data_IF_689180137286
#
_entry.id   IF_689180137286
#
_cell.length_a   1.000
_cell.length_b   1.000
_cell.length_c   1.000
_cell.angle_alpha   90.00
_cell.angle_beta   90.00
_cell.angle_gamma   90.00
#
_symmetry.space_group_name_H-M   'P 1'
#
loop_
_entity.id
_entity.type
_entity.pdbx_description
1 polymer ?
#
# COMPACT_ATOMS: atom_id res chain seq x y z
N UNK A 1 90.17 -62.01 1.85
CA UNK A 1 90.17 -61.20 0.71
C UNK A 1 89.67 -60.27 0.34
N UNK A 2 89.62 -58.96 0.47
CA UNK A 2 88.98 -57.64 -0.40
C UNK A 2 87.99 -57.32 0.40
N UNK A 3 87.01 -56.25 1.23
CA UNK A 3 87.01 -54.72 1.21
C UNK A 3 86.39 -54.19 0.06
N UNK A 4 86.15 -53.05 0.44
CA UNK A 4 85.43 -52.10 -0.35
C UNK A 4 83.58 -52.20 -0.05
N UNK A 5 82.86 -51.46 0.23
CA UNK A 5 82.52 -49.95 0.15
C UNK A 5 81.18 -49.84 -0.92
N UNK A 6 80.57 -48.84 -0.78
CA UNK A 6 80.41 -47.44 -0.43
C UNK A 6 78.99 -46.81 -0.78
N UNK A 7 78.22 -45.69 0.61
CA UNK A 7 77.24 -44.93 0.16
C UNK A 7 77.01 -44.63 -1.14
N UNK A 8 75.87 -44.45 -0.97
CA UNK A 8 75.12 -43.11 -2.07
C UNK A 8 73.38 -42.57 -1.39
N UNK A 9 73.17 -41.58 -0.29
CA UNK A 9 71.95 -40.66 -1.29
C UNK A 9 70.48 -40.96 -1.42
N UNK A 10 70.20 -40.41 0.05
CA UNK A 10 68.65 -39.44 0.08
C UNK A 10 67.97 -39.13 -0.89
N UNK A 11 66.83 -38.95 -0.80
CA UNK A 11 65.59 -38.70 -1.35
C UNK A 11 64.30 -38.16 -0.93
N UNK A 12 64.49 -37.42 0.03
CA UNK A 12 63.28 -36.95 0.72
C UNK A 12 62.31 -36.33 -0.05
N UNK A 13 61.16 -37.04 -0.55
CA UNK A 13 60.01 -36.44 -1.28
C UNK A 13 59.03 -35.97 -0.46
N UNK A 14 58.92 -34.74 -0.23
CA UNK A 14 58.53 -34.09 1.00
C UNK A 14 57.33 -33.58 0.24
N UNK A 15 56.13 -34.09 0.05
CA UNK A 15 54.78 -33.98 -0.32
C UNK A 15 54.07 -32.90 -0.52
N UNK A 16 54.36 -31.74 -0.88
CA UNK A 16 53.77 -30.33 -0.40
C UNK A 16 52.13 -30.34 -0.91
N UNK A 17 51.03 -30.68 -0.05
CA UNK A 17 49.77 -30.71 0.37
C UNK A 17 49.29 -29.56 -0.02
N UNK A 18 49.30 -28.46 -0.67
CA UNK A 18 48.50 -27.40 -0.85
C UNK A 18 46.80 -27.25 -0.52
N UNK A 19 46.34 -27.44 0.61
CA UNK A 19 45.00 -27.35 0.77
C UNK A 19 44.57 -25.76 0.65
N UNK A 20 44.08 -25.65 -0.50
CA UNK A 20 43.10 -24.18 -0.71
C UNK A 20 42.15 -23.83 -0.27
N UNK A 21 41.95 -23.59 0.75
CA UNK A 21 41.14 -23.50 2.15
C UNK A 21 39.69 -22.65 1.10
N UNK A 22 38.97 -22.98 0.60
CA UNK A 22 37.82 -22.07 0.27
C UNK A 22 36.67 -21.67 1.44
N UNK A 23 37.20 -20.44 1.84
CA UNK A 23 36.25 -19.38 3.04
C UNK A 23 35.09 -19.22 2.35
N UNK A 24 34.30 -19.92 2.17
CA UNK A 24 32.44 -19.78 1.99
C UNK A 24 32.45 -18.98 2.66
N UNK A 25 32.45 -17.36 2.09
CA UNK A 25 31.66 -16.06 2.93
C UNK A 25 30.23 -16.70 2.95
N UNK A 26 29.64 -17.02 4.31
CA UNK A 26 28.07 -17.34 4.62
C UNK A 26 27.63 -15.78 4.66
N UNK A 27 27.60 -15.39 3.67
CA UNK A 27 26.27 -14.16 3.42
C UNK A 27 24.98 -14.54 4.33
N UNK A 28 24.97 -14.16 5.11
CA UNK A 28 23.29 -14.37 5.63
C UNK A 28 22.70 -13.40 5.06
N UNK A 29 22.43 -13.49 4.31
CA UNK A 29 21.14 -13.23 3.40
C UNK A 29 19.71 -12.66 4.50
N UNK A 30 19.72 -11.52 5.06
CA UNK A 30 18.55 -11.45 5.47
C UNK A 30 16.96 -10.99 4.11
N UNK A 31 16.83 -12.37 4.16
CA UNK A 31 15.26 -12.59 3.39
C UNK A 31 14.56 -11.52 4.09
N UNK A 32 14.77 -10.68 3.12
CA UNK A 32 13.90 -8.93 3.29
C UNK A 32 11.97 -9.85 3.23
N UNK A 33 11.83 -9.64 5.03
CA UNK A 33 9.91 -10.15 5.01
C UNK A 33 9.22 -10.10 4.01
N UNK A 34 8.59 -10.78 3.62
CA UNK A 34 7.72 -10.46 2.31
C UNK A 34 6.00 -11.07 3.03
N UNK A 35 5.24 -9.91 3.41
CA UNK A 35 4.15 -9.76 3.78
C UNK A 35 2.95 -9.73 3.25
N UNK A 36 1.98 -10.18 3.20
CA UNK A 36 0.84 -9.22 2.61
C UNK A 36 0.48 -7.94 2.43
N UNK A 37 0.06 -7.37 1.71
CA UNK A 37 -0.48 -6.07 1.76
C UNK A 37 -1.89 -6.88 1.09
N UNK A 38 -2.40 -5.61 1.80
CA UNK A 38 -4.25 -4.75 1.62
C UNK A 38 -4.24 -4.27 2.08
N UNK A 39 -5.10 -3.20 1.30
CA UNK A 39 -6.19 -1.94 1.65
C UNK A 39 -7.20 -2.44 1.01
N UNK A 40 -8.56 -1.98 1.90
CA UNK A 40 -9.91 -2.01 1.18
C UNK A 40 -10.02 -0.18 1.50
N UNK A 41 -10.75 0.56 0.75
CA UNK A 41 -11.08 1.82 0.98
C UNK A 41 -12.30 2.48 0.26
N UNK A 42 -13.15 3.57 0.80
CA UNK A 42 -13.99 3.90 -0.32
C UNK A 42 -13.33 5.05 -0.41
N UNK A 43 -12.96 5.65 -1.76
CA UNK A 43 -12.40 6.95 -2.30
C UNK A 43 -13.42 7.36 -2.99
N UNK A 44 -12.85 8.79 -3.39
CA UNK A 44 -13.65 9.84 -4.17
C UNK A 44 -12.50 10.92 -5.04
N UNK A 45 -12.85 10.61 -6.31
CA UNK A 45 -11.85 11.24 -7.02
C UNK A 45 -12.72 12.39 -8.18
N UNK A 46 -11.64 13.78 -7.92
CA UNK A 46 -12.17 14.87 -8.25
C UNK A 46 -11.49 15.20 -9.95
N UNK A 47 -11.49 14.83 -10.88
CA UNK A 47 -11.48 14.99 -12.27
C UNK A 47 -11.44 16.23 -12.92
N UNK A 48 -10.70 16.36 -13.75
CA UNK A 48 -10.74 18.02 -14.15
C UNK A 48 -9.08 17.83 -15.50
N UNK A 49 -9.04 19.38 -16.34
CA UNK A 49 -8.51 19.29 -17.21
C UNK A 49 -6.98 20.00 -16.42
N UNK A 50 -5.75 20.28 -17.19
CA UNK A 50 -4.37 20.90 -16.36
C UNK A 50 -3.72 20.65 -15.20
N UNK A 51 -3.87 19.32 -14.88
CA UNK A 51 -2.86 17.98 -14.65
C UNK A 51 -1.76 18.45 -14.89
N UNK A 52 -0.71 18.88 -13.73
CA UNK A 52 0.67 18.94 -14.52
C UNK A 52 1.48 17.47 -14.83
N UNK A 53 2.25 17.19 -15.40
CA UNK A 53 2.94 16.35 -15.79
C UNK A 53 1.77 15.08 -16.94
N UNK A 54 0.59 15.24 -16.92
CA UNK A 54 -0.28 14.30 -17.81
C UNK A 54 -0.11 15.01 -19.29
N UNK A 55 0.00 13.37 -20.16
CA UNK A 55 0.47 13.88 -21.26
C UNK A 55 0.02 14.27 -22.53
N UNK A 56 -1.52 14.27 -21.90
CA UNK A 56 -3.00 14.12 -22.66
C UNK A 56 -2.91 15.43 -22.81
N UNK A 57 -3.22 16.22 -24.35
CA UNK A 57 -3.59 17.07 -25.20
C UNK A 57 -3.83 18.19 -23.87
N UNK A 58 -4.69 18.21 -23.16
CA UNK A 58 -5.23 19.12 -22.06
C UNK A 58 -4.61 18.82 -20.54
N UNK A 59 -4.36 18.12 -20.32
CA UNK A 59 -3.74 17.58 -19.19
C UNK A 59 -4.83 16.86 -18.35
N UNK A 60 -5.66 16.04 -18.94
CA UNK A 60 -6.70 15.59 -18.05
C UNK A 60 -6.54 14.24 -16.76
N UNK A 61 -7.07 14.47 -15.93
CA UNK A 61 -6.34 13.59 -14.14
C UNK A 61 -7.52 13.79 -14.03
N UNK A 62 -7.41 12.88 -12.75
CA UNK A 62 -8.06 12.84 -11.13
C UNK A 62 -7.15 13.06 -10.06
N UNK A 63 -7.66 13.33 -8.68
CA UNK A 63 -7.20 13.89 -7.51
C UNK A 63 -7.73 12.82 -6.92
N UNK A 64 -8.00 11.70 -6.00
CA UNK A 64 -7.99 10.55 -5.35
C UNK A 64 -8.05 10.88 -3.70
N UNK A 65 -8.88 11.00 -2.81
CA UNK A 65 -8.94 11.13 -1.58
C UNK A 65 -10.23 9.87 -1.22
N UNK A 66 -9.42 9.55 -0.05
CA UNK A 66 -10.09 8.31 0.67
C UNK A 66 -9.89 7.61 2.23
N UNK A 67 -10.46 6.82 2.38
CA UNK A 67 -10.02 6.48 3.60
C UNK A 67 -10.43 4.79 3.46
N UNK A 68 -10.01 4.28 4.35
CA UNK A 68 -10.01 2.40 4.28
C UNK A 68 -9.19 1.51 5.66
N UNK A 69 -9.18 0.62 5.36
CA UNK A 69 -8.61 -0.43 6.65
C UNK A 69 -7.15 -1.17 5.77
N UNK A 70 -6.44 -1.70 6.64
CA UNK A 70 -5.38 -2.48 6.28
C UNK A 70 -5.32 -3.33 7.28
N UNK A 71 -5.14 -4.67 6.95
CA UNK A 71 -5.26 -6.14 7.90
C UNK A 71 -4.11 -6.10 8.30
N UNK A 72 -2.61 -5.00 8.17
CA UNK A 72 -1.28 -5.04 8.62
C UNK A 72 -1.25 -3.91 9.42
N UNK A 73 -2.43 -2.58 8.82
CA UNK A 73 -1.80 -1.11 9.56
C UNK A 73 -2.79 -0.64 10.42
N UNK A 74 -4.07 -1.40 10.15
CA UNK A 74 -5.34 -0.81 10.72
C UNK A 74 -5.54 0.27 9.83
N UNK A 75 -6.39 1.36 10.42
CA UNK A 75 -7.10 2.53 9.67
C UNK A 75 -5.90 3.26 8.47
N UNK A 76 -6.34 3.56 7.31
CA UNK A 76 -5.30 4.05 6.42
C UNK A 76 -6.26 5.27 5.82
N UNK A 77 -5.92 6.27 5.62
CA UNK A 77 -5.93 7.09 4.76
C UNK A 77 -5.17 7.20 3.03
N UNK A 78 -5.82 7.32 2.16
CA UNK A 78 -5.81 6.78 0.69
C UNK A 78 -5.60 8.34 0.01
N UNK A 79 -4.52 8.93 -0.72
CA UNK A 79 -4.61 10.31 -1.50
C UNK A 79 -3.67 9.40 -2.87
N UNK A 80 -4.67 10.11 -4.25
CA UNK A 80 -3.90 9.57 -5.36
C UNK A 80 -3.54 10.98 -6.22
N UNK A 81 -3.32 10.77 -7.43
CA UNK A 81 -3.14 11.98 -8.35
C UNK A 81 -2.72 10.86 -9.58
N UNK A 82 -3.76 11.17 -10.71
CA UNK A 82 -3.20 10.69 -11.96
C UNK A 82 -3.62 11.42 -13.17
N UNK A 83 -3.40 10.64 -14.38
CA UNK A 83 -3.22 11.25 -15.71
C UNK A 83 -4.04 9.67 -16.31
N UNK A 84 -5.47 10.49 -16.96
CA UNK A 84 -6.17 9.82 -17.33
C UNK A 84 -6.32 10.27 -18.91
N UNK A 85 -6.17 9.33 -19.63
CA UNK A 85 -6.33 8.90 -21.35
C UNK A 85 -7.23 8.23 -21.99
N UNK A 86 -8.39 8.54 -23.10
CA UNK A 86 -9.29 7.88 -23.48
C UNK A 86 -9.01 7.26 -24.32
N UNK A 87 -9.20 6.22 -24.39
CA UNK A 87 -8.90 4.24 -25.11
C UNK A 87 -9.94 4.13 -25.63
N UNK A 88 -9.98 3.00 -26.74
CA UNK A 88 -10.82 2.62 -27.51
C UNK A 88 -12.35 1.92 -26.82
N UNK A 89 -12.19 1.36 -25.30
CA UNK A 89 -12.93 0.53 -24.92
C UNK A 89 -12.47 1.10 -22.85
N UNK A 90 -12.71 2.56 -23.01
CA UNK A 90 -12.65 3.14 -21.63
C UNK A 90 -10.95 4.39 -21.79
N UNK A 91 -10.81 3.95 -20.53
CA UNK A 91 -10.07 4.85 -19.88
C UNK A 91 -8.55 4.59 -19.40
N UNK A 92 -7.25 5.07 -19.59
CA UNK A 92 -6.06 4.44 -19.29
C UNK A 92 -6.03 5.27 -18.04
N UNK A 93 -5.47 4.56 -17.02
CA UNK A 93 -4.82 5.64 -15.94
C UNK A 93 -3.50 5.46 -14.93
N UNK A 94 -2.71 6.01 -15.24
CA UNK A 94 -1.13 6.17 -14.46
C UNK A 94 -1.03 7.17 -13.55
N UNK A 95 -0.74 7.03 -12.53
CA UNK A 95 -0.38 8.05 -11.59
C UNK A 95 0.55 7.66 -10.21
N UNK A 96 0.24 8.34 -8.88
CA UNK A 96 1.32 8.00 -7.90
C UNK A 96 0.08 7.84 -7.06
N UNK A 97 -0.20 7.21 -5.63
CA UNK A 97 -0.30 7.05 -4.67
C UNK A 97 -0.41 6.82 -2.96
N UNK A 98 -0.50 7.26 -2.44
CA UNK A 98 -0.15 7.42 -1.29
C UNK A 98 -0.91 6.97 0.18
N UNK A 99 -0.79 5.88 0.67
CA UNK A 99 -0.83 5.46 1.87
C UNK A 99 -1.02 5.66 3.06
N UNK A 100 -1.79 6.80 4.06
CA UNK A 100 -1.15 7.13 5.43
C UNK A 100 -1.82 6.10 6.10
N UNK A 101 -0.53 5.78 7.38
CA UNK A 101 -1.17 4.92 8.56
C UNK A 101 -1.51 5.62 9.91
N UNK A 102 -2.33 4.98 10.53
CA UNK A 102 -2.43 5.88 12.02
C UNK A 102 -1.37 6.49 12.68
N UNK A 103 -0.22 6.06 12.56
CA UNK A 103 0.98 6.91 13.18
C UNK A 103 1.38 7.99 12.24
N UNK A 104 0.98 8.44 11.17
CA UNK A 104 1.56 9.19 10.09
C UNK A 104 2.08 9.12 8.94
N UNK A 105 2.95 8.10 9.43
CA UNK A 105 4.18 7.17 8.10
C UNK A 105 3.61 6.98 7.37
N UNK A 106 4.06 7.18 5.79
CA UNK A 106 3.31 6.82 4.49
C UNK A 106 4.20 6.07 3.76
N UNK A 107 3.47 5.39 3.18
CA UNK A 107 3.50 4.01 2.05
C UNK A 107 3.45 4.61 0.59
N UNK A 108 4.51 4.96 -0.30
CA UNK A 108 4.34 5.38 -1.85
C UNK A 108 4.34 4.57 -2.74
N UNK A 109 3.18 4.66 -3.75
CA UNK A 109 3.53 3.71 -4.47
C UNK A 109 2.92 4.24 -6.04
N UNK A 110 4.23 4.22 -7.15
CA UNK A 110 3.35 4.32 -8.41
C UNK A 110 2.02 2.79 -9.04
N UNK A 111 0.92 3.63 -9.51
CA UNK A 111 -0.02 2.42 -10.31
C UNK A 111 -0.18 2.67 -11.61
N UNK A 112 -0.69 1.89 -11.97
CA UNK A 112 -1.57 2.05 -13.43
C UNK A 112 -3.04 0.75 -13.84
N UNK A 113 -3.40 1.32 -15.02
CA UNK A 113 -4.63 0.30 -15.05
C UNK A 113 -5.64 1.06 -16.18
N UNK A 114 -6.82 0.17 -16.15
CA UNK A 114 -7.99 0.87 -16.46
C UNK A 114 -9.50 0.74 -16.28
N UNK A 115 -9.84 2.36 -16.22
CA UNK A 115 -11.24 2.55 -16.21
C UNK A 115 -12.35 1.86 -17.32
N UNK A 116 -12.71 0.36 -17.13
CA UNK A 116 -13.57 -0.53 -18.06
C UNK A 116 -15.48 -0.31 -17.77
N UNK A 117 -15.47 0.24 -18.63
CA UNK A 117 -17.47 0.95 -18.70
C UNK A 117 -18.00 -0.61 -17.69
N UNK A 118 -18.79 -0.48 -17.28
CA UNK A 118 -20.08 -1.79 -16.45
C UNK A 118 -20.70 -2.08 -17.37
N UNK A 119 -21.95 -2.61 -17.16
CA UNK A 119 -23.30 -3.06 -17.56
C UNK A 119 -24.10 -2.18 -17.21
N UNK A 120 -23.54 -1.46 -16.00
CA UNK A 120 -24.50 -0.10 -15.31
C UNK A 120 -23.67 1.28 -15.61
N UNK A 121 -24.90 1.93 -16.47
CA UNK A 121 -24.25 3.26 -16.88
C UNK A 121 -23.21 3.93 -15.55
N UNK A 122 -22.59 4.64 -16.35
CA UNK A 122 -21.35 5.09 -15.09
C UNK A 122 -20.97 4.84 -14.26
N UNK A 123 -20.74 3.87 -13.97
CA UNK A 123 -19.88 2.83 -13.04
C UNK A 123 -18.79 2.27 -13.84
N UNK A 124 -17.65 2.38 -13.52
CA UNK A 124 -16.46 1.48 -14.36
C UNK A 124 -15.35 0.83 -13.71
N UNK A 125 -14.99 0.10 -13.78
CA UNK A 125 -14.71 -1.03 -12.79
C UNK A 125 -12.93 -1.18 -13.49
N UNK A 126 -11.85 -0.87 -12.23
CA UNK A 126 -10.88 -1.54 -12.50
C UNK A 126 -10.01 -2.07 -13.16
N UNK A 127 -9.77 -2.28 -14.53
CA UNK A 127 -9.06 -4.15 -14.80
C UNK A 127 -8.07 -3.74 -15.51
N UNK A 128 -7.24 -4.98 -15.23
CA UNK A 128 -5.89 -4.83 -15.44
C UNK A 128 -4.95 -3.94 -14.47
N UNK A 129 -5.37 -3.27 -13.59
CA UNK A 129 -5.14 -2.46 -12.65
C UNK A 129 -3.86 -3.01 -11.57
N UNK A 130 -2.67 -2.48 -11.34
CA UNK A 130 -1.31 -2.85 -10.60
C UNK A 130 -1.27 -1.74 -10.00
N UNK A 131 -0.39 -2.18 -8.54
CA UNK A 131 0.64 -0.98 -8.52
C UNK A 131 1.99 -1.62 -7.82
N UNK A 132 3.18 -0.65 -7.97
CA UNK A 132 4.41 -1.17 -7.24
C UNK A 132 4.41 -0.11 -5.72
N UNK A 133 5.22 -0.55 -4.76
CA UNK A 133 5.01 0.23 -3.74
C UNK A 133 6.81 0.80 -4.24
N UNK A 134 7.20 2.15 -3.87
CA UNK A 134 7.93 2.77 -4.16
C UNK A 134 9.05 3.68 -2.40
N UNK A 135 8.65 2.76 -1.85
CA UNK A 135 8.92 3.78 -0.78
C UNK A 135 8.22 4.29 0.44
N UNK A 136 8.65 5.08 1.28
CA UNK A 136 7.60 6.03 2.09
C UNK A 136 8.54 6.82 3.17
N UNK A 137 8.03 7.18 4.36
CA UNK A 137 8.84 7.63 5.23
C UNK A 137 8.83 6.69 6.39
N UNK A 138 9.35 7.21 7.44
CA UNK A 138 9.45 6.53 8.64
C UNK A 138 9.77 5.25 8.28
N UNK A 139 8.90 4.37 9.42
CA UNK A 139 9.17 2.74 9.32
C UNK A 139 9.16 2.06 7.64
N UNK A 140 8.68 2.91 6.57
CA UNK A 140 8.72 2.52 5.20
C UNK A 140 9.19 3.29 4.58
N UNK A 141 10.61 4.19 5.03
CA UNK A 141 11.70 4.64 4.04
C UNK A 141 11.97 3.54 2.74
N UNK A 142 12.27 2.38 3.24
CA UNK A 142 12.63 1.46 2.09
C UNK A 142 11.83 0.54 1.74
N UNK A 143 10.93 0.44 1.95
CA UNK A 143 9.15 -0.16 1.70
C UNK A 143 9.16 -0.44 0.17
N UNK A 144 9.11 -2.01 -0.27
CA UNK A 144 9.00 -2.10 -1.21
C UNK A 144 8.13 -3.45 -1.54
N UNK A 145 7.68 -3.68 -3.12
CA UNK A 145 6.43 -4.48 -3.16
C UNK A 145 5.31 -4.03 -4.33
N UNK A 146 4.65 -5.40 -4.80
CA UNK A 146 3.96 -5.23 -5.91
C UNK A 146 2.53 -5.73 -5.68
N UNK A 147 1.22 -5.62 -6.24
CA UNK A 147 -0.01 -6.06 -6.41
C UNK A 147 -1.05 -5.52 -7.18
N UNK A 148 -2.25 -5.74 -7.01
CA UNK A 148 -3.28 -5.69 -7.94
C UNK A 148 -4.41 -4.51 -7.22
N UNK A 149 -5.03 -3.79 -8.01
CA UNK A 149 -5.97 -2.49 -7.96
C UNK A 149 -7.37 -3.67 -8.27
N UNK A 150 -8.22 -3.30 -7.21
CA UNK A 150 -9.75 -3.92 -7.71
C UNK A 150 -10.59 -3.04 -7.06
N UNK A 151 -12.15 -2.81 -7.88
CA UNK A 151 -12.89 -1.82 -7.56
C UNK A 151 -13.26 -1.02 -9.05
N UNK A 152 -13.99 -0.11 -8.66
CA UNK A 152 -14.05 0.74 -9.57
C UNK A 152 -14.80 2.17 -8.85
N UNK A 153 -15.34 3.21 -9.89
CA UNK A 153 -15.67 3.98 -9.59
C UNK A 153 -17.02 4.90 -10.62
N UNK A 154 -18.12 5.14 -9.60
CA UNK A 154 -19.21 6.28 -10.38
C UNK A 154 -18.52 7.12 -10.94
N UNK A 155 -18.54 7.12 -11.96
CA UNK A 155 -17.83 8.38 -12.80
C UNK A 155 -18.51 9.89 -12.78
N UNK A 156 -19.83 9.71 -12.83
CA UNK A 156 -20.67 10.78 -12.80
C UNK A 156 -20.65 11.51 -11.11
N UNK A 157 -20.13 10.62 -10.27
CA UNK A 157 -20.03 11.21 -8.37
C UNK A 157 -19.16 11.43 -8.27
N UNK A 158 -18.00 10.89 -8.69
CA UNK A 158 -16.48 10.80 -8.24
C UNK A 158 -16.51 9.60 -7.16
N UNK A 159 -17.13 8.90 -6.57
CA UNK A 159 -17.37 7.97 -5.59
C UNK A 159 -17.15 6.71 -6.44
N UNK A 160 -15.60 6.03 -4.89
CA UNK A 160 -15.51 5.02 -5.41
C UNK A 160 -15.52 4.05 -4.39
N UNK A 161 -15.02 2.73 -5.19
CA UNK A 161 -14.37 1.30 -3.84
C UNK A 161 -12.56 1.14 -4.36
N UNK A 162 -11.92 0.70 -3.60
CA UNK A 162 -10.39 0.35 -3.74
C UNK A 162 -10.23 -0.71 -3.06
N UNK A 163 -10.09 -1.95 -3.31
CA UNK A 163 -9.08 -3.05 -2.60
C UNK A 163 -7.46 -3.02 -3.34
N UNK A 164 -6.69 -2.92 -2.59
CA UNK A 164 -5.21 -2.92 -3.20
C UNK A 164 -4.87 -4.25 -2.42
N UNK A 165 -4.14 -5.12 -3.10
CA UNK A 165 -3.79 -6.66 -2.43
C UNK A 165 -2.63 -6.84 -2.97
N UNK A 166 -1.53 -7.26 -2.33
CA UNK A 166 -0.36 -7.14 -3.14
C UNK A 166 0.77 -7.89 -1.71
N UNK A 167 1.89 -7.65 -1.87
CA UNK A 167 2.63 -7.77 -1.10
C UNK A 167 3.76 -6.63 -0.60
N UNK A 168 4.04 -6.54 0.77
CA UNK A 168 4.92 -5.57 1.08
C UNK A 168 6.49 -6.28 1.33
N UNK A 169 7.79 -5.63 1.47
CA UNK A 169 8.86 -5.77 2.20
C UNK A 169 9.86 -4.89 2.58
N UNK A 170 10.78 -5.17 3.33
CA UNK A 170 11.69 -4.15 3.74
C UNK A 170 11.61 -2.87 4.57
N UNK A 171 10.49 -3.29 5.21
CA UNK A 171 10.02 -2.09 6.52
C UNK A 171 10.12 -2.60 7.64
N UNK A 172 10.33 -1.44 8.78
CA UNK A 172 10.62 -1.52 10.33
C UNK A 172 8.89 -2.10 10.86
N UNK A 173 8.95 -3.80 11.14
CA UNK A 173 8.17 -3.91 12.08
C UNK A 173 8.54 -3.13 14.11
N UNK A 174 7.34 -2.42 14.82
CA UNK A 174 7.50 -2.36 15.93
C UNK A 174 8.08 -3.59 16.86
N UNK A 175 7.60 -5.23 16.25
CA UNK A 175 8.35 -6.04 16.88
C UNK A 175 9.84 -5.95 16.86
N UNK A 176 10.37 -5.98 15.45
CA UNK A 176 11.95 -5.76 14.93
C UNK A 176 12.96 -4.88 16.30
N UNK A 177 12.64 -4.09 16.64
CA UNK A 177 12.89 -3.37 17.84
C UNK A 177 13.51 -4.00 18.93
N UNK A 178 12.13 -4.81 19.83
CA UNK A 178 12.39 -5.74 21.09
C UNK A 178 13.42 -6.84 20.27
N UNK A 179 13.88 -6.93 19.51
CA UNK A 179 14.72 -8.15 19.36
C UNK A 179 16.48 -7.90 19.87
N UNK A 180 16.76 -6.76 20.02
CA UNK A 180 18.15 -6.32 19.86
C UNK A 180 18.60 -5.90 21.76
N UNK A 181 18.00 -6.02 22.52
CA UNK A 181 17.77 -5.96 23.97
C UNK A 181 17.20 -6.99 24.60
N UNK A 182 18.11 -7.99 24.53
CA UNK A 182 17.75 -9.06 26.14
C UNK A 182 18.98 -9.95 25.71
N UNK A 183 20.63 -9.85 25.88
CA UNK A 183 21.29 -10.87 26.47
C UNK A 183 21.41 -10.61 27.71
N UNK A 184 20.43 -11.06 28.66
CA UNK A 184 20.64 -11.14 30.09
C UNK A 184 19.82 -11.94 30.43
N UNK A 185 20.33 -13.02 30.49
CA UNK A 185 19.44 -14.48 31.46
C UNK A 185 18.99 -13.78 32.53
N UNK A 186 17.79 -14.53 32.61
CA UNK A 186 17.35 -15.79 33.70
C UNK A 186 15.84 -16.77 33.48
N UNK A 187 15.88 -17.60 34.26
CA UNK A 187 14.88 -18.59 33.95
C UNK A 187 13.31 -18.35 34.12
N UNK A 188 12.66 -19.19 33.84
CA UNK A 188 11.64 -20.14 34.38
C UNK A 188 10.76 -19.24 34.35
N UNK A 189 9.08 -19.30 33.45
CA UNK A 189 8.20 -19.85 33.93
C UNK A 189 7.29 -20.43 32.95
N UNK A 190 6.94 -21.31 32.89
CA UNK A 190 5.56 -22.10 32.22
C UNK A 190 4.41 -21.45 32.64
N UNK A 191 3.67 -20.72 31.41
CA UNK A 191 2.46 -20.48 31.65
C UNK A 191 1.50 -21.25 30.59
N UNK A 192 0.65 -21.62 30.59
CA UNK A 192 -0.46 -22.66 29.76
C UNK A 192 -1.48 -21.70 28.82
N UNK A 193 -1.60 -20.89 28.41
CA UNK A 193 -2.62 -20.26 27.84
C UNK A 193 -3.60 -21.14 26.58
N UNK A 194 -4.57 -21.69 26.53
CA UNK A 194 -5.51 -22.21 25.67
C UNK A 194 -5.58 -21.42 24.13
N UNK A 195 -5.60 -22.06 23.18
CA UNK A 195 -6.53 -22.18 22.04
C UNK A 195 -6.46 -21.04 21.32
N UNK A 196 -5.62 -21.07 20.33
CA UNK A 196 -5.83 -20.30 19.20
C UNK A 196 -6.36 -20.76 18.09
N UNK A 197 -7.90 -20.16 17.83
CA UNK A 197 -9.11 -20.52 16.94
C UNK A 197 -8.54 -20.27 15.66
N UNK A 198 -7.73 -20.66 14.51
CA UNK A 198 -7.66 -21.01 13.37
C UNK A 198 -9.20 -20.83 13.10
N UNK A 199 -9.29 -19.89 12.33
CA UNK A 199 -10.78 -19.42 11.70
C UNK A 199 -10.49 -19.76 9.94
N UNK A 200 -10.17 -21.03 9.67
CA UNK A 200 -10.06 -21.24 8.09
C UNK A 200 -11.85 -21.32 8.11
N UNK A 201 -12.21 -19.91 7.07
CA UNK A 201 -13.66 -20.61 6.69
C UNK A 201 -13.63 -21.16 5.41
N UNK A 202 -14.23 -22.09 4.57
CA UNK A 202 -14.47 -22.51 3.88
C UNK A 202 -15.33 -21.98 2.91
N UNK A 203 -15.38 -22.09 1.26
CA UNK A 203 -16.03 -22.26 0.33
C UNK A 203 -17.58 -22.92 0.77
N UNK A 204 -18.52 -22.03 0.07
CA UNK A 204 -19.79 -22.34 0.34
C UNK A 204 -20.59 -21.57 -0.42
N UNK A 205 -20.87 -21.72 -2.17
CA UNK A 205 -21.70 -21.45 -2.73
C UNK A 205 -23.27 -21.30 -2.29
N UNK A 206 -24.29 -20.38 -2.09
CA UNK A 206 -26.01 -20.66 -2.76
C UNK A 206 -25.91 -19.39 -3.29
N UNK A 207 -25.82 -19.78 -4.71
CA UNK A 207 -26.79 -18.74 -6.05
C UNK A 207 -27.91 -19.08 -5.94
N UNK A 208 -28.64 -18.08 -5.00
CA UNK A 208 -30.22 -17.79 -5.26
C UNK A 208 -30.84 -16.74 -4.61
N UNK A 209 -31.18 -15.86 -5.17
CA UNK A 209 -31.55 -14.66 -4.14
C UNK A 209 -31.58 -13.21 -5.20
N UNK A 210 -31.83 -12.95 -6.69
CA UNK A 210 -31.87 -12.34 -6.92
C UNK A 210 -33.02 -11.31 -7.18
N UNK A 211 -33.46 -10.03 -6.72
CA UNK A 211 -34.45 -8.51 -7.04
C UNK A 211 -33.70 -8.05 -8.25
N UNK A 212 -34.14 -7.27 -9.00
CA UNK A 212 -34.00 -6.92 -10.24
C UNK A 212 -33.77 -5.35 -9.78
N UNK A 213 -33.16 -4.81 -9.63
CA UNK A 213 -33.57 -3.00 -9.24
C UNK A 213 -32.20 -2.83 -8.78
N UNK A 214 -30.52 -2.89 -9.10
CA UNK A 214 -29.21 -2.32 -8.61
C UNK A 214 -29.46 -1.13 -9.31
N UNK A 215 -29.01 -0.21 -8.56
CA UNK A 215 -28.72 1.72 -8.38
C UNK A 215 -27.44 1.94 -8.32
N UNK A 216 -26.59 1.47 -7.13
CA UNK A 216 -25.69 2.28 -6.13
C UNK A 216 -24.19 1.25 -6.66
N UNK A 217 -23.03 1.93 -6.38
CA UNK A 217 -21.55 1.40 -6.64
C UNK A 217 -21.72 0.54 -5.83
N UNK A 218 -22.50 0.51 -4.50
CA UNK A 218 -22.49 -0.41 -3.62
C UNK A 218 -22.79 -2.02 -4.16
N UNK A 219 -23.77 -1.69 -4.96
CA UNK A 219 -24.59 -2.96 -5.24
C UNK A 219 -24.03 -3.96 -6.30
N UNK A 220 -23.26 -3.24 -7.16
CA UNK A 220 -22.57 -3.99 -7.85
C UNK A 220 -21.32 -4.42 -7.63
N UNK A 221 -20.53 -3.45 -6.35
CA UNK A 221 -19.28 -4.29 -5.88
C UNK A 221 -19.67 -5.40 -4.64
N UNK A 222 -20.76 -5.30 -4.00
CA UNK A 222 -21.37 -6.69 -3.37
C UNK A 222 -21.91 -7.82 -3.98
N UNK A 223 -22.50 -7.76 -5.32
CA UNK A 223 -22.77 -9.01 -6.20
C UNK A 223 -21.57 -9.30 -6.81
N UNK A 224 -20.88 -8.88 -7.36
CA UNK A 224 -20.07 -9.27 -8.65
C UNK A 224 -19.02 -10.12 -8.02
N UNK A 225 -18.00 -9.90 -7.12
CA UNK A 225 -16.86 -9.76 -6.15
C UNK A 225 -17.26 -10.32 -5.15
N UNK A 226 -18.12 -11.06 -4.41
CA UNK A 226 -18.38 -12.07 -3.24
C UNK A 226 -18.20 -11.63 -2.20
N UNK A 227 -18.69 -9.52 -2.00
CA UNK A 227 -18.78 -9.12 -1.15
C UNK A 227 -17.78 -8.83 -0.22
N UNK A 228 -15.98 -9.44 -0.82
CA UNK A 228 -15.14 -9.17 -0.01
C UNK A 228 -14.92 -7.90 -0.06
N UNK A 229 -15.20 -7.19 -0.90
CA UNK A 229 -14.69 -5.35 -1.26
C UNK A 229 -15.33 -4.38 -0.29
N UNK A 230 -16.67 -4.62 0.30
CA UNK A 230 -17.39 -4.17 1.17
C UNK A 230 -17.69 -4.66 2.63
N UNK A 231 -16.94 -5.26 3.18
CA UNK A 231 -16.80 -6.60 4.39
C UNK A 231 -16.17 -5.25 5.60
N UNK A 232 -16.31 -3.68 5.41
CA UNK A 232 -15.89 -2.71 6.68
C UNK A 232 -17.03 -2.43 7.29
N UNK A 233 -17.47 -3.83 7.71
CA UNK A 233 -18.79 -2.97 8.63
C UNK A 233 -18.24 -2.65 10.37
N UNK A 234 -17.80 -1.06 10.00
CA UNK A 234 -17.63 -0.09 10.99
C UNK A 234 -18.32 1.44 10.57
N UNK A 235 -19.14 1.78 9.85
CA UNK A 235 -19.94 3.06 9.56
C UNK A 235 -19.11 3.54 10.48
N UNK A 236 -17.96 4.94 11.22
CA UNK A 236 -17.76 5.91 11.94
C UNK A 236 -18.69 6.23 12.56
N UNK A 237 -19.28 6.04 13.60
CA UNK A 237 -20.14 6.78 14.29
C UNK A 237 -20.33 7.69 14.18
N UNK A 238 -21.23 8.73 13.41
CA UNK A 238 -21.09 10.02 13.74
C UNK A 238 -20.72 10.86 14.84
N UNK A 239 -19.75 10.64 15.31
CA UNK A 239 -19.02 12.15 15.99
C UNK A 239 -18.94 13.14 15.33
N UNK A 240 -20.26 13.17 15.38
CA UNK A 240 -20.11 15.29 15.16
C UNK A 240 -18.50 16.13 16.05
N UNK A 241 -18.66 16.97 15.91
CA UNK A 241 -18.13 18.42 16.16
C UNK A 241 -16.44 18.01 16.31
N UNK A 242 -16.03 18.48 14.93
CA UNK A 242 -14.42 19.07 15.13
C UNK A 242 -14.13 20.15 13.84
N UNK A 243 -15.34 20.17 12.82
CA UNK A 243 -15.21 20.98 12.18
C UNK A 243 -15.93 22.27 12.01
N UNK A 244 -16.09 22.41 13.19
CA UNK A 244 -16.88 24.03 13.47
C UNK A 244 -15.98 25.40 13.94
N UNK A 245 -14.75 25.36 13.70
CA UNK A 245 -13.78 25.89 14.17
C UNK A 245 -12.80 27.12 13.25
N UNK A 246 -12.58 26.64 12.05
CA UNK A 246 -11.76 27.93 11.04
C UNK A 246 -12.97 28.15 10.14
N UNK A 247 -13.77 28.95 10.35
CA UNK A 247 -14.67 29.90 9.37
C UNK A 247 -15.18 31.08 9.90
N UNK A 248 -14.22 31.91 11.41
CA UNK A 248 -14.90 33.34 11.84
C UNK A 248 -13.69 33.85 12.11
N UNK A 249 -12.44 34.20 11.61
CA UNK A 249 -12.07 35.71 11.45
C UNK A 249 -11.44 36.20 10.59
N UNK A 250 -12.39 36.58 9.39
CA UNK A 250 -12.49 37.44 8.28
C UNK A 250 -13.63 38.32 7.95
N UNK A 251 -13.67 39.36 8.83
CA UNK A 251 -14.52 40.45 9.17
C UNK A 251 -13.93 41.57 9.48
N UNK A 252 -13.05 41.92 9.13
CA UNK A 252 -12.35 43.41 9.53
C UNK A 252 -12.83 44.40 8.57
N UNK A 253 -13.63 45.09 9.26
CA UNK A 253 -13.33 46.65 8.89
C UNK A 253 -13.62 47.43 7.06
N UNK A 254 -14.43 47.70 6.63
CA UNK A 254 -14.87 48.52 5.48
C UNK A 254 -16.09 49.17 6.47
N UNK A 255 -15.44 50.41 6.80
CA UNK A 255 -16.57 51.42 7.40
C UNK A 255 -16.06 53.18 7.14
N UNK A 256 -16.23 53.43 6.15
CA UNK A 256 -16.25 55.25 5.99
C UNK A 256 -14.99 55.87 6.02
N UNK A 257 -14.59 56.60 4.70
CA UNK A 257 -14.00 57.84 4.75
C UNK A 257 -15.37 58.82 4.84
N UNK A 258 -15.09 59.85 5.77
CA UNK A 258 -15.40 61.45 5.38
C UNK A 258 -15.22 62.20 4.73
N UNK A 259 -16.14 62.95 4.12
CA UNK A 259 -15.23 64.18 3.30
C UNK A 259 -14.88 65.27 4.84
N UNK A 260 -13.78 65.92 4.97
CA UNK A 260 -13.98 67.08 4.77
C UNK A 260 -13.47 68.38 4.54
N UNK A 261 -14.72 69.49 4.39
CA UNK A 261 -14.14 70.78 3.89
C UNK A 261 -12.95 71.09 4.32
N UNK A 262 -12.58 71.80 3.46
CA UNK A 262 -11.68 73.16 3.72
C UNK A 262 -11.61 73.95 2.41
N UNK A 263 -12.16 75.79 3.21
CA UNK A 263 -12.10 76.80 2.63
C UNK A 263 -11.08 77.14 2.45
N UNK A 264 -10.00 77.79 1.20
CA UNK A 264 -9.67 78.94 1.08
C UNK A 264 -10.15 79.76 0.21
#
# INVERSE_FOLDING_TARGET
MKIAGLNFVKHNVASVLLTASAIVSVTAATEAMSVPFTVNAIIHEETGPGRPGCSTPFGFGGTITGTGTSSLFGRVSVEGNDCITPQEKGFSFEGKMTFTVLGGDQIFADYEGMFTPTGIQSIFAFTGSTFDITGGTGNFLHADGYGRLQGGEDISTGWGVLRATGTITDFIRDQDHKGKNKDHKDNDRKDSGPGRNNVSVTDGLDSSLFPSGQQTLGDYFYQDQNGRLLAINALPESGSLALLGIGLAGLMAIRRRKPANSAY
#
